data_IF_266054222033
#
_entry.id   IF_266054222033
#
_cell.length_a   1.000
_cell.length_b   1.000
_cell.length_c   1.000
_cell.angle_alpha   90.00
_cell.angle_beta   90.00
_cell.angle_gamma   90.00
#
_symmetry.space_group_name_H-M   'P 1'
#
loop_
_entity.id
_entity.type
_entity.pdbx_description
1 polymer ?
#
# COMPACT_ATOMS: atom_id res chain seq x y z
N UNK A 1 5.94 -24.66 -15.98
CA UNK A 1 5.00 -24.82 -14.51
C UNK A 1 3.88 -23.91 -14.64
N UNK A 2 2.65 -24.52 -14.47
CA UNK A 2 1.13 -23.46 -14.87
C UNK A 2 1.49 -22.32 -14.32
N UNK A 3 0.88 -21.66 -14.23
CA UNK A 3 0.71 -20.63 -13.65
C UNK A 3 -0.77 -20.93 -12.53
N UNK A 4 -0.96 -20.04 -11.00
CA UNK A 4 -1.91 -20.54 -10.15
C UNK A 4 -3.44 -19.99 -11.02
N UNK A 5 -3.69 -19.08 -11.67
CA UNK A 5 -4.41 -18.65 -12.46
C UNK A 5 -5.11 -19.97 -13.10
N UNK A 6 -3.94 -20.37 -14.11
CA UNK A 6 -4.98 -21.70 -15.02
C UNK A 6 -4.88 -22.73 -14.28
N UNK A 7 -4.26 -23.25 -13.20
CA UNK A 7 -4.27 -23.68 -11.87
C UNK A 7 -5.83 -24.16 -11.24
N UNK A 8 -6.38 -23.04 -11.18
CA UNK A 8 -7.44 -22.44 -10.35
C UNK A 8 -8.51 -22.42 -11.87
N UNK A 9 -8.63 -22.22 -13.20
CA UNK A 9 -9.00 -22.18 -14.43
C UNK A 9 -9.41 -23.87 -14.64
N UNK A 10 -8.40 -24.74 -14.23
CA UNK A 10 -8.53 -25.90 -14.25
C UNK A 10 -9.49 -26.54 -13.15
N UNK A 11 -8.91 -26.42 -11.84
CA UNK A 11 -9.84 -26.66 -10.53
C UNK A 11 -11.65 -25.80 -10.42
N UNK A 12 -11.57 -25.29 -11.30
CA UNK A 12 -13.12 -24.31 -11.04
C UNK A 12 -14.09 -25.67 -12.53
N UNK A 13 -13.19 -25.79 -13.36
CA UNK A 13 -14.34 -26.83 -14.60
C UNK A 13 -14.03 -27.82 -14.23
N UNK A 14 -13.11 -28.57 -13.00
CA UNK A 14 -13.20 -29.77 -12.51
C UNK A 14 -14.21 -29.85 -11.62
N UNK A 15 -14.32 -28.98 -10.52
CA UNK A 15 -15.17 -29.23 -9.64
C UNK A 15 -16.55 -28.50 -9.25
N UNK A 16 -17.01 -27.60 -10.94
CA UNK A 16 -18.30 -27.07 -11.04
C UNK A 16 -18.79 -25.95 -10.70
N UNK A 17 -16.98 -24.90 -10.38
CA UNK A 17 -17.28 -23.79 -9.69
C UNK A 17 -16.42 -22.90 -10.27
N UNK A 18 -17.41 -21.73 -10.89
CA UNK A 18 -16.14 -19.88 -10.98
C UNK A 18 -15.14 -19.82 -10.62
N UNK A 19 -13.84 -19.76 -10.49
CA UNK A 19 -12.97 -19.38 -9.33
C UNK A 19 -13.05 -17.83 -9.73
N UNK A 20 -12.76 -17.00 -8.20
CA UNK A 20 -12.94 -15.56 -7.86
C UNK A 20 -11.07 -15.30 -8.29
N UNK A 21 -11.28 -15.21 -9.78
CA UNK A 21 -9.55 -14.36 -10.08
C UNK A 21 -9.12 -13.22 -9.35
N UNK A 22 -10.04 -12.23 -9.01
CA UNK A 22 -9.43 -11.50 -8.13
C UNK A 22 -8.45 -11.74 -6.78
N UNK A 23 -8.91 -12.61 -6.07
CA UNK A 23 -8.50 -13.20 -5.15
C UNK A 23 -6.80 -13.54 -5.12
N UNK A 24 -6.30 -14.33 -7.14
CA UNK A 24 -4.87 -14.44 -6.96
C UNK A 24 -4.46 -13.00 -7.69
N UNK A 25 -5.13 -11.66 -7.82
CA UNK A 25 -4.46 -10.65 -8.19
C UNK A 25 -3.48 -10.37 -7.41
N UNK A 26 -2.23 -9.95 -7.67
CA UNK A 26 -1.21 -9.64 -6.43
C UNK A 26 -0.79 -7.97 -6.65
N UNK A 27 -1.54 -7.36 -7.72
CA UNK A 27 -1.61 -5.94 -7.67
C UNK A 27 -2.77 -5.68 -7.10
N UNK A 28 -3.71 -5.91 -6.09
CA UNK A 28 -4.82 -5.35 -5.61
C UNK A 28 -4.60 -5.96 -4.04
N UNK A 29 -5.30 -5.05 -3.37
CA UNK A 29 -5.22 -5.38 -2.09
C UNK A 29 -6.41 -6.47 -1.47
N UNK A 30 -5.99 -7.25 -0.92
CA UNK A 30 -7.18 -8.60 -0.19
C UNK A 30 -8.26 -7.87 0.46
N UNK A 31 -7.79 -7.01 0.72
CA UNK A 31 -8.60 -6.47 1.97
C UNK A 31 -8.91 -4.31 2.26
N UNK A 32 -9.94 -4.41 2.57
CA UNK A 32 -10.11 -2.78 2.44
C UNK A 32 -9.31 -2.10 3.06
N UNK A 33 -8.53 -0.70 2.07
CA UNK A 33 -7.63 -0.24 2.28
C UNK A 33 -8.68 1.47 2.94
N UNK A 34 -7.87 1.68 4.07
CA UNK A 34 -8.75 2.76 4.41
C UNK A 34 -8.75 4.57 2.99
N UNK A 35 -10.22 5.13 3.66
CA UNK A 35 -10.51 6.06 2.93
C UNK A 35 -9.64 7.16 3.20
N UNK A 36 -9.04 7.67 1.73
CA UNK A 36 -8.06 9.00 1.50
C UNK A 36 -8.96 10.13 2.46
N UNK A 37 -7.86 10.87 2.68
CA UNK A 37 -7.93 12.07 3.66
C UNK A 37 -7.90 13.44 2.49
N UNK A 38 -8.32 14.14 3.45
CA UNK A 38 -8.30 15.79 2.18
C UNK A 38 -6.54 16.16 2.92
N UNK A 39 -5.96 15.71 3.74
CA UNK A 39 -4.81 16.15 4.35
C UNK A 39 -4.09 16.59 3.05
N UNK A 40 -3.67 15.80 2.24
CA UNK A 40 -2.53 16.17 1.20
C UNK A 40 -2.94 15.41 -0.58
N UNK A 41 -2.76 16.29 -1.32
CA UNK A 41 -2.29 14.87 -2.20
C UNK A 41 -0.73 14.31 -2.07
N UNK A 42 -0.92 13.19 -2.73
CA UNK A 42 0.21 11.88 -2.62
C UNK A 42 1.58 12.46 -3.54
N UNK A 43 1.32 13.69 -4.13
CA UNK A 43 2.57 14.43 -4.75
C UNK A 43 3.35 15.39 -4.01
N UNK A 44 2.35 15.55 -2.97
CA UNK A 44 2.61 16.84 -1.71
C UNK A 44 3.64 16.05 -1.14
N UNK A 45 4.98 16.37 -1.62
CA UNK A 45 6.21 15.77 -0.58
C UNK A 45 5.91 16.79 0.82
N UNK A 46 5.87 18.26 0.76
CA UNK A 46 6.17 19.20 1.44
C UNK A 46 4.99 18.59 2.76
N UNK A 47 4.09 18.67 2.55
CA UNK A 47 2.66 18.09 3.07
C UNK A 47 3.37 16.64 4.13
N UNK A 48 4.20 16.14 3.99
CA UNK A 48 4.56 15.14 4.49
C UNK A 48 5.24 15.69 6.17
N UNK A 49 4.98 14.96 7.20
CA UNK A 49 4.77 15.57 8.42
C UNK A 49 6.70 15.08 9.00
N UNK A 50 7.60 14.88 8.19
CA UNK A 50 8.90 14.32 8.66
C UNK A 50 10.01 15.56 8.14
N UNK A 51 11.32 15.31 8.35
CA UNK A 51 12.62 15.71 7.63
C UNK A 51 12.72 15.51 6.28
N UNK A 52 13.56 15.85 6.04
CA UNK A 52 14.23 15.83 3.89
C UNK A 52 14.42 14.50 4.23
N UNK A 53 15.09 13.72 4.91
CA UNK A 53 15.88 12.33 4.54
C UNK A 53 14.69 11.66 4.20
N UNK A 54 13.53 11.56 4.75
CA UNK A 54 12.01 10.80 4.93
C UNK A 54 11.46 10.92 3.76
N UNK A 55 11.47 12.46 3.45
CA UNK A 55 10.49 13.02 1.91
C UNK A 55 11.66 12.36 0.85
N UNK A 56 12.80 12.32 1.02
CA UNK A 56 13.80 11.39 -0.10
C UNK A 56 12.94 10.09 -0.13
N UNK A 57 13.33 9.21 0.80
CA UNK A 57 12.66 7.58 0.72
C UNK A 57 10.92 8.04 0.42
N UNK A 58 10.51 8.41 0.72
CA UNK A 58 9.21 8.71 0.19
C UNK A 58 8.98 9.11 -1.35
N UNK A 59 9.93 9.91 -1.93
CA UNK A 59 10.08 10.11 -3.40
C UNK A 59 10.43 7.92 -3.86
N UNK A 60 11.15 8.11 -3.26
CA UNK A 60 11.72 6.11 -3.96
C UNK A 60 10.25 5.46 -3.51
N UNK A 61 9.59 5.38 -2.60
CA UNK A 61 8.44 4.84 -2.55
C UNK A 61 7.81 5.11 -3.37
N UNK A 62 7.27 6.37 -3.93
CA UNK A 62 6.08 6.68 -5.03
C UNK A 62 6.62 5.73 -6.29
N UNK A 63 7.61 4.95 -6.25
CA UNK A 63 8.16 4.28 -7.39
C UNK A 63 7.86 2.95 -7.51
N UNK A 64 7.33 2.81 -6.46
CA UNK A 64 7.30 1.14 -6.36
C UNK A 64 5.36 0.65 -7.00
N UNK A 65 5.96 -0.75 -7.54
CA UNK A 65 4.28 -1.29 -8.05
C UNK A 65 3.24 -1.27 -6.74
N UNK A 66 2.08 -1.30 -7.19
CA UNK A 66 0.95 -1.87 -6.15
C UNK A 66 1.14 -3.33 -5.73
N UNK A 67 0.22 -3.62 -5.04
CA UNK A 67 0.14 -2.92 -3.57
C UNK A 67 1.45 -2.02 -2.71
N UNK A 68 0.69 -1.03 -2.19
CA UNK A 68 2.53 0.01 -1.57
C UNK A 68 1.60 0.64 -0.36
N UNK A 69 2.27 0.59 0.57
CA UNK A 69 1.95 1.34 1.71
C UNK A 69 3.13 2.23 2.62
N UNK A 70 2.88 3.25 3.23
CA UNK A 70 4.19 3.74 3.77
C UNK A 70 3.42 4.76 5.08
N UNK A 71 4.18 4.66 6.34
CA UNK A 71 3.91 4.72 7.81
C UNK A 71 5.04 6.43 8.04
N UNK A 72 4.85 6.74 8.79
CA UNK A 72 5.47 7.92 9.61
C UNK A 72 5.65 7.86 11.02
N UNK A 73 6.91 7.76 11.94
CA UNK A 73 6.41 7.95 13.17
C UNK A 73 6.46 9.43 13.69
N UNK A 74 6.42 8.99 14.71
CA UNK A 74 5.95 10.69 15.38
C UNK A 74 7.38 11.71 15.03
N UNK A 75 8.30 11.02 14.98
CA UNK A 75 9.61 11.87 14.85
C UNK A 75 9.70 12.25 13.49
N UNK A 76 9.10 11.60 12.56
CA UNK A 76 9.10 11.83 11.19
C UNK A 76 9.94 11.09 10.43
N UNK A 77 10.15 9.97 10.76
CA UNK A 77 10.95 8.90 9.95
C UNK A 77 9.98 7.55 9.38
N UNK A 78 10.60 7.14 8.13
CA UNK A 78 9.99 6.80 7.82
C UNK A 78 10.47 4.93 6.83
N UNK A 79 11.89 4.38 7.82
CA UNK A 79 12.39 3.50 7.52
C UNK A 79 12.61 2.78 9.04
N UNK A 80 12.95 3.40 10.32
CA UNK A 80 13.62 2.78 11.35
C UNK A 80 13.03 3.43 12.53
N UNK A 81 11.61 3.28 13.06
CA UNK A 81 11.43 3.64 14.16
C UNK A 81 11.24 2.55 14.58
N UNK A 82 12.24 2.76 16.51
CA UNK A 82 12.37 2.17 17.52
C UNK A 82 11.82 3.13 18.68
N UNK A 83 11.05 2.23 19.46
CA UNK A 83 10.31 3.06 20.44
C UNK A 83 9.38 3.91 20.12
N UNK A 84 8.68 4.30 18.73
CA UNK A 84 8.07 5.27 18.56
C UNK A 84 7.03 4.72 17.75
N UNK A 85 5.55 5.26 17.93
CA UNK A 85 4.66 4.59 17.15
C UNK A 85 4.85 4.93 15.59
N UNK A 86 4.38 4.01 14.73
CA UNK A 86 4.05 4.61 13.11
C UNK A 86 2.88 4.61 13.22
N UNK A 87 2.36 5.52 12.13
CA UNK A 87 0.87 6.05 11.99
C UNK A 87 1.07 5.74 10.14
N UNK A 88 -0.05 5.46 9.33
CA UNK A 88 -0.14 5.32 8.42
C UNK A 88 -0.45 6.69 7.46
N UNK A 89 0.98 6.70 6.47
CA UNK A 89 0.56 7.97 5.91
C UNK A 89 0.28 8.18 4.37
N UNK A 90 0.09 6.55 3.75
CA UNK A 90 -0.62 6.22 2.60
C UNK A 90 -0.27 5.22 2.04
N UNK A 91 -1.04 4.78 1.20
CA UNK A 91 -1.34 3.33 0.70
C UNK A 91 -2.12 3.61 -1.02
N UNK A 92 -1.01 3.34 -1.71
CA UNK A 92 -1.15 3.25 -3.05
C UNK A 92 -1.23 4.49 -3.88
N UNK A 93 -2.33 4.47 -4.39
CA UNK A 93 -2.34 6.20 -4.74
C UNK A 93 -3.26 7.20 -3.96
N UNK A 94 -3.54 6.63 -2.15
CA UNK A 94 -4.22 7.65 -1.46
C UNK A 94 -3.09 7.97 -0.44
N UNK A 95 -3.54 9.11 0.32
CA UNK A 95 -2.58 9.80 1.27
C UNK A 95 -4.20 9.89 2.80
N UNK A 96 -4.05 8.66 3.65
CA UNK A 96 -4.91 8.36 4.34
C UNK A 96 -4.40 8.74 5.76
N UNK A 97 -3.50 10.07 5.87
CA UNK A 97 -3.07 10.61 7.42
C UNK A 97 -4.50 11.45 7.89
N UNK A 98 -4.70 10.75 9.01
CA UNK A 98 -5.68 11.62 10.00
C UNK A 98 -4.60 12.02 10.98
N UNK A 99 -5.12 13.55 10.55
CA UNK A 99 -4.09 14.18 11.65
C UNK A 99 -4.38 13.96 12.99
N UNK A 100 -3.95 13.49 14.08
CA UNK A 100 -3.88 13.49 15.55
C UNK A 100 -3.62 14.86 15.98
#
# INVERSE_FOLDING_TARGET
>A
TASAEEMLRFLGNQLGFTPNLELVNEGVHGNHVPNATDFAVLSDVDRIPAGSSAKALYKEWLEKPFPRAVAISNRGALARAFNNPCHLYAVDDRVVWAKK
#
